data_IF_654504843738
#
_entry.id   IF_654504843738
#
_cell.length_a   1.000
_cell.length_b   1.000
_cell.length_c   1.000
_cell.angle_alpha   90.00
_cell.angle_beta   90.00
_cell.angle_gamma   90.00
#
_symmetry.space_group_name_H-M   'P 1'
#
loop_
_entity.id
_entity.type
_entity.pdbx_description
1 polymer ?
#
# COMPACT_ATOMS: atom_id res chain seq x y z
N UNK A 1 -17.24 14.91 9.49
CA UNK A 1 -16.80 15.28 9.54
C UNK A 1 -15.71 16.78 8.85
N UNK A 2 -16.01 18.42 9.42
CA UNK A 2 -15.06 18.85 8.77
C UNK A 2 -13.34 18.54 8.15
N UNK A 3 -13.18 19.10 7.29
CA UNK A 3 -11.47 18.77 6.87
C UNK A 3 -10.46 19.74 8.20
N UNK A 4 -9.94 19.05 8.89
CA UNK A 4 -9.13 19.53 9.82
C UNK A 4 -7.77 20.68 9.27
N UNK A 5 -7.36 20.61 7.85
CA UNK A 5 -6.53 21.82 7.84
C UNK A 5 -7.51 22.81 6.90
N UNK A 6 -8.33 22.34 6.50
CA UNK A 6 -9.25 23.79 5.91
C UNK A 6 -9.18 23.55 4.27
N UNK A 7 -9.68 24.44 3.66
CA UNK A 7 -9.82 24.66 2.17
C UNK A 7 -8.78 25.42 2.08
N UNK A 8 -8.22 25.37 0.67
CA UNK A 8 -7.00 25.84 0.33
C UNK A 8 -7.24 28.28 0.26
N UNK A 9 -6.31 28.62 0.29
CA UNK A 9 -6.73 30.41 0.18
C UNK A 9 -7.34 30.40 -1.50
N UNK A 10 -8.44 31.26 -1.49
CA UNK A 10 -9.02 31.80 -2.59
C UNK A 10 -8.50 31.40 -3.68
N UNK A 11 -7.37 32.32 -4.16
CA UNK A 11 -6.32 32.24 -5.45
C UNK A 11 -6.17 31.38 -5.73
N UNK A 12 -5.82 30.09 -4.59
CA UNK A 12 -5.14 28.45 -5.60
C UNK A 12 -6.47 27.67 -5.84
N UNK A 13 -7.62 28.32 -5.39
CA UNK A 13 -8.85 27.96 -5.42
C UNK A 13 -9.46 28.00 -6.59
N UNK A 14 -9.21 29.39 -6.72
CA UNK A 14 -9.90 29.85 -8.15
C UNK A 14 -8.71 29.38 -9.23
N UNK A 15 -7.67 29.93 -8.97
CA UNK A 15 -6.60 29.17 -10.68
C UNK A 15 -6.52 27.64 -10.63
N UNK A 16 -7.31 26.94 -9.97
CA UNK A 16 -7.22 25.38 -9.98
C UNK A 16 -8.69 24.95 -10.34
N UNK A 17 -9.98 25.46 -10.07
CA UNK A 17 -11.00 25.61 -10.49
C UNK A 17 -11.59 24.84 -12.03
N UNK A 18 -10.98 25.85 -12.77
CA UNK A 18 -10.99 25.39 -14.43
C UNK A 18 -10.50 23.94 -14.28
N UNK A 19 -9.54 23.87 -14.14
CA UNK A 19 -8.70 22.30 -14.60
C UNK A 19 -9.44 21.17 -13.68
N UNK A 20 -9.82 21.51 -12.18
CA UNK A 20 -10.67 20.65 -11.68
C UNK A 20 -11.76 20.58 -12.56
N UNK A 21 -12.69 21.07 -13.02
CA UNK A 21 -13.90 21.03 -13.99
C UNK A 21 -13.64 20.38 -14.97
N UNK A 22 -12.51 20.62 -15.71
CA UNK A 22 -12.42 19.89 -16.79
C UNK A 22 -11.95 18.15 -16.84
N UNK A 23 -11.25 18.00 -15.66
CA UNK A 23 -10.98 16.76 -15.12
C UNK A 23 -12.64 16.36 -14.54
N UNK A 24 -13.51 16.57 -14.34
CA UNK A 24 -14.98 16.64 -13.96
C UNK A 24 -14.13 16.06 -12.59
N UNK A 25 -13.28 16.35 -11.51
CA UNK A 25 -12.55 16.35 -10.30
C UNK A 25 -12.80 17.11 -9.22
N UNK A 26 -14.36 17.73 -9.16
CA UNK A 26 -14.83 19.26 -8.27
C UNK A 26 -14.42 19.34 -7.00
N UNK A 27 -13.83 18.53 -6.18
CA UNK A 27 -13.80 17.91 -4.86
C UNK A 27 -12.39 18.50 -4.75
N UNK A 28 -11.38 18.58 -5.60
CA UNK A 28 -9.97 18.42 -5.81
C UNK A 28 -9.41 19.94 -5.61
N UNK A 29 -10.42 21.01 -6.08
CA UNK A 29 -10.18 22.34 -5.26
C UNK A 29 -10.13 22.90 -3.80
N UNK A 30 -10.86 21.92 -3.32
CA UNK A 30 -10.92 22.06 -1.90
C UNK A 30 -9.83 21.39 -1.07
N UNK A 31 -8.80 20.49 -1.99
CA UNK A 31 -7.88 19.46 -1.48
C UNK A 31 -6.08 19.71 -2.38
N UNK A 32 -6.54 20.32 -3.25
CA UNK A 32 -5.12 20.75 -4.02
C UNK A 32 -3.91 21.10 -3.15
N UNK A 33 -4.07 22.02 -2.35
CA UNK A 33 -2.64 22.41 -1.62
C UNK A 33 -2.36 20.84 -0.55
N UNK A 34 -3.57 20.26 -0.17
CA UNK A 34 -2.19 18.89 0.68
C UNK A 34 -2.18 18.05 -0.05
N UNK A 35 -2.50 18.27 -1.62
CA UNK A 35 -2.07 16.83 -2.91
C UNK A 35 -0.71 17.11 -2.62
N UNK A 36 -0.21 18.72 -2.92
CA UNK A 36 1.04 18.82 -3.30
C UNK A 36 2.07 18.94 -2.30
N UNK A 37 1.20 19.35 -0.91
CA UNK A 37 2.21 19.65 0.16
C UNK A 37 2.16 17.80 0.68
N UNK A 38 1.31 16.99 0.73
CA UNK A 38 1.68 15.40 0.41
C UNK A 38 2.66 14.75 -0.37
N UNK A 39 2.95 15.43 -1.79
CA UNK A 39 3.68 14.91 -2.36
C UNK A 39 5.29 15.08 -2.37
N UNK A 40 5.04 17.02 -1.99
CA UNK A 40 6.73 17.36 -1.93
C UNK A 40 7.03 16.67 -0.63
N UNK A 41 6.17 16.63 0.53
CA UNK A 41 6.84 16.24 1.89
C UNK A 41 7.25 14.67 1.23
N UNK A 42 6.64 13.43 1.33
CA UNK A 42 7.12 12.44 0.43
C UNK A 42 8.43 12.44 -0.39
N UNK A 43 8.47 13.58 -1.23
CA UNK A 43 9.34 13.79 -2.21
C UNK A 43 10.91 14.03 -1.45
N UNK A 44 10.56 15.39 -0.22
CA UNK A 44 11.44 15.74 0.70
C UNK A 44 12.17 14.48 1.44
N UNK A 45 11.12 13.67 1.99
CA UNK A 45 11.70 12.39 2.93
C UNK A 45 12.68 11.79 1.81
N UNK A 46 12.43 11.39 0.97
CA UNK A 46 13.69 10.53 -0.01
C UNK A 46 14.53 11.46 -0.23
N UNK A 47 14.48 12.79 -0.80
CA UNK A 47 15.73 13.49 -1.52
C UNK A 47 16.43 14.35 -0.73
N UNK A 48 15.95 13.93 1.34
CA UNK A 48 16.84 15.24 2.05
C UNK A 48 16.50 14.19 3.35
N UNK A 49 15.53 14.12 4.32
CA UNK A 49 15.48 13.63 5.48
C UNK A 49 15.88 12.01 5.20
N UNK A 50 15.67 11.47 4.51
CA UNK A 50 16.12 9.59 4.86
C UNK A 50 18.01 9.54 4.53
N UNK A 51 18.33 10.53 3.76
CA UNK A 51 19.66 10.28 3.02
C UNK A 51 20.91 11.39 4.48
N UNK A 52 20.09 12.30 4.70
CA UNK A 52 20.66 12.94 6.21
C UNK A 52 20.59 12.18 7.05
N UNK A 53 19.62 11.63 7.93
CA UNK A 53 19.59 11.21 9.22
C UNK A 53 20.00 9.34 9.10
N UNK A 54 19.91 8.97 7.82
CA UNK A 54 19.96 7.50 7.89
C UNK A 54 20.87 7.04 8.42
N UNK A 55 22.33 7.79 7.97
CA UNK A 55 23.75 7.33 8.08
C UNK A 55 23.78 7.96 9.62
N UNK A 56 23.48 8.59 10.28
CA UNK A 56 23.55 9.28 11.54
C UNK A 56 23.05 8.34 12.22
N UNK A 57 21.61 7.86 11.99
CA UNK A 57 21.03 6.88 12.85
C UNK A 57 21.85 5.34 13.03
N UNK A 58 22.42 4.88 11.51
CA UNK A 58 22.42 3.59 11.18
C UNK A 58 23.70 3.45 10.71
N UNK A 59 24.79 4.20 11.24
CA UNK A 59 26.17 4.51 10.96
C UNK A 59 27.21 3.45 10.30
N UNK A 60 26.94 2.05 11.17
CA UNK A 60 27.13 0.73 10.60
C UNK A 60 26.83 -0.14 9.29
N UNK A 61 25.60 0.08 9.04
CA UNK A 61 25.21 -0.27 8.70
C UNK A 61 24.67 0.22 7.05
N UNK A 62 24.14 1.50 7.24
CA UNK A 62 23.71 2.39 6.24
C UNK A 62 24.85 2.60 5.32
N UNK A 63 26.11 3.04 5.71
CA UNK A 63 27.23 3.48 5.08
C UNK A 63 27.73 2.76 4.16
N UNK A 64 27.65 1.54 5.00
CA UNK A 64 28.17 0.30 3.94
C UNK A 64 27.15 -0.31 2.58
N UNK A 65 26.52 -0.18 2.91
CA UNK A 65 25.07 -0.27 1.19
C UNK A 65 25.45 0.02 0.19
N UNK A 66 25.50 -0.26 -0.71
CA UNK A 66 25.31 -0.28 -2.20
C UNK A 66 24.49 0.76 -2.24
N UNK A 67 24.95 1.47 -3.80
CA UNK A 67 24.00 2.75 -3.87
C UNK A 67 22.68 2.55 -4.10
N UNK A 68 22.09 1.06 -4.80
CA UNK A 68 21.17 0.37 -4.78
C UNK A 68 20.40 0.34 -3.73
N UNK A 69 20.89 -0.21 -2.98
CA UNK A 69 20.61 -0.62 -1.71
C UNK A 69 20.03 0.51 -0.67
N UNK A 70 20.49 1.41 -0.71
CA UNK A 70 20.77 3.08 -0.15
C UNK A 70 19.41 3.54 -0.91
N UNK A 71 19.20 3.27 -2.19
CA UNK A 71 17.93 4.27 -2.41
C UNK A 71 16.51 3.56 -2.07
N UNK A 72 17.19 2.15 -2.56
CA UNK A 72 15.82 0.92 -1.56
C UNK A 72 15.38 1.29 -0.17
N UNK A 73 16.26 1.38 0.40
CA UNK A 73 16.20 2.17 1.71
C UNK A 73 15.44 3.54 1.89
N UNK A 74 15.79 4.32 1.44
CA UNK A 74 15.18 5.65 1.76
C UNK A 74 13.94 5.36 0.73
N UNK A 75 13.45 4.70 -0.21
CA UNK A 75 12.21 4.64 -0.11
C UNK A 75 11.32 3.95 0.70
N UNK A 76 11.95 2.43 1.90
CA UNK A 76 11.66 2.16 2.37
C UNK A 76 11.37 2.84 3.92
N UNK A 77 12.01 4.17 3.77
CA UNK A 77 11.88 4.83 5.17
C UNK A 77 10.59 6.07 4.75
N UNK A 78 9.89 6.02 3.49
CA UNK A 78 9.08 7.09 2.81
C UNK A 78 7.84 6.54 3.16
N UNK A 79 7.64 4.67 2.42
CA UNK A 79 7.04 3.99 2.88
C UNK A 79 6.59 3.72 4.63
N UNK A 80 6.85 3.71 5.21
CA UNK A 80 6.88 3.51 6.36
C UNK A 80 6.25 4.86 7.20
N UNK A 81 7.11 6.22 6.93
CA UNK A 81 5.93 7.31 7.23
C UNK A 81 5.07 7.13 6.88
N UNK A 82 4.80 7.30 5.40
CA UNK A 82 3.55 7.07 5.02
C UNK A 82 2.80 6.36 5.64
N UNK A 83 2.84 5.20 5.52
CA UNK A 83 1.91 4.12 6.85
C UNK A 83 1.06 4.47 7.49
N UNK A 84 2.59 4.82 8.38
CA UNK A 84 2.08 5.45 10.53
C UNK A 84 1.30 6.31 10.00
N UNK A 85 1.55 7.58 9.28
CA UNK A 85 0.93 9.14 9.00
C UNK A 85 -0.97 8.82 8.45
N UNK A 86 -0.92 7.86 7.33
CA UNK A 86 -1.75 7.88 6.84
C UNK A 86 -3.19 6.70 7.13
N UNK A 87 -2.86 5.61 7.98
CA UNK A 87 -3.27 4.70 8.56
C UNK A 87 -3.83 5.61 10.23
N UNK A 88 -2.93 6.34 10.80
CA UNK A 88 -3.34 6.82 11.97
C UNK A 88 -4.13 8.10 11.65
N UNK A 89 -4.33 8.89 10.96
CA UNK A 89 -5.34 9.63 10.39
C UNK A 89 -6.36 8.76 9.88
N UNK A 90 -6.71 7.86 8.77
CA UNK A 90 -7.82 7.13 8.74
C UNK A 90 -8.50 6.60 9.62
N UNK A 91 -7.83 5.81 10.86
CA UNK A 91 -8.53 5.04 11.74
C UNK A 91 -8.67 6.70 11.99
N UNK A 92 -8.28 7.63 12.99
CA UNK A 92 -9.00 8.30 13.45
C UNK A 92 -10.34 9.17 12.84
N UNK A 93 -10.43 9.72 11.52
CA UNK A 93 -11.31 9.60 11.06
C UNK A 93 -12.67 8.76 10.85
N UNK A 94 -12.17 7.42 11.28
CA UNK A 94 -13.44 6.34 10.80
C UNK A 94 -13.73 5.96 12.34
N UNK A 95 -12.80 6.74 13.56
CA UNK A 95 -13.83 6.83 14.74
C UNK A 95 -14.30 7.97 15.37
N UNK A 96 -13.95 9.03 14.46
CA UNK A 96 -14.48 10.53 15.15
C UNK A 96 -15.58 11.29 13.95
N UNK A 97 -15.73 10.66 12.55
CA UNK A 97 -16.58 11.51 11.72
C UNK A 97 -17.77 10.61 11.86
N UNK A 98 -18.42 11.00 12.70
CA UNK A 98 -20.38 10.76 12.57
C UNK A 98 -20.82 11.24 11.55
N UNK A 99 -20.90 11.51 10.95
CA UNK A 99 -21.03 12.28 9.58
C UNK A 99 -20.72 11.03 8.59
N UNK A 100 -19.84 10.12 8.36
CA UNK A 100 -19.00 9.84 7.72
C UNK A 100 -19.93 8.23 8.19
N UNK A 101 -20.12 8.10 9.64
CA UNK A 101 -20.58 6.77 10.20
C UNK A 101 -21.63 6.70 10.17
N UNK A 102 -22.59 7.65 9.72
CA UNK A 102 -24.44 7.58 9.36
C UNK A 102 -24.50 7.63 8.06
N UNK A 103 -23.52 7.81 7.06
CA UNK A 103 -23.88 7.38 5.87
C UNK A 103 -24.45 6.31 4.86
N UNK A 104 -25.62 6.60 4.76
CA UNK A 104 -26.62 4.97 3.63
C UNK A 104 -25.90 4.78 2.57
N UNK A 105 -26.45 3.93 2.35
CA UNK A 105 -25.73 2.92 1.33
C UNK A 105 -25.40 3.97 -0.28
N UNK A 106 -26.31 5.07 -0.57
CA UNK A 106 -26.03 5.90 -1.54
C UNK A 106 -25.68 7.11 -0.87
N UNK A 107 -25.34 7.90 0.27
CA UNK A 107 -24.72 8.90 0.52
C UNK A 107 -23.30 7.68 0.83
N UNK A 108 -22.47 7.02 0.80
CA UNK A 108 -21.40 6.74 0.72
C UNK A 108 -20.51 6.23 -0.59
N UNK A 109 -21.62 6.46 -1.93
CA UNK A 109 -21.13 6.68 -3.12
C UNK A 109 -21.25 7.93 -3.23
N UNK A 110 -21.87 8.96 -3.32
CA UNK A 110 -22.26 10.36 -3.17
C UNK A 110 -21.76 11.46 -2.58
N UNK A 111 -22.23 11.06 -0.93
CA UNK A 111 -21.59 11.75 -0.08
C UNK A 111 -20.44 12.32 -0.05
N UNK A 112 -19.92 13.31 0.65
CA UNK A 112 -18.93 13.93 1.08
C UNK A 112 -18.40 14.25 2.45
N UNK A 113 -17.31 13.86 2.66
CA UNK A 113 -17.01 14.55 4.04
C UNK A 113 -15.16 15.37 3.62
N UNK A 114 -15.06 16.50 4.13
CA UNK A 114 -13.59 16.84 3.66
C UNK A 114 -12.87 16.03 4.87
N UNK A 115 -12.95 15.23 5.95
CA UNK A 115 -12.06 14.13 6.51
C UNK A 115 -11.77 13.63 5.82
N UNK A 116 -12.67 12.76 5.19
CA UNK A 116 -12.49 12.33 4.12
C UNK A 116 -11.34 12.57 2.69
N UNK A 117 -12.11 13.82 2.39
CA UNK A 117 -11.38 14.39 1.36
C UNK A 117 -9.36 14.55 1.81
N UNK A 118 -9.39 14.50 2.91
CA UNK A 118 -8.05 15.09 3.26
C UNK A 118 -7.69 13.54 2.99
N UNK A 119 -7.61 12.62 3.86
CA UNK A 119 -7.48 11.33 3.74
C UNK A 119 -7.01 11.17 2.37
N UNK A 120 -7.65 11.22 1.53
CA UNK A 120 -8.37 10.84 -0.46
C UNK A 120 -6.77 12.07 -0.78
N UNK A 121 -6.51 13.20 -0.93
CA UNK A 121 -5.78 13.93 -1.17
C UNK A 121 -4.24 14.07 -0.53
N UNK A 122 -4.01 13.20 0.65
CA UNK A 122 -2.58 12.56 0.96
C UNK A 122 -2.70 11.65 0.48
N UNK A 123 -3.23 10.32 0.52
CA UNK A 123 -3.19 9.18 -0.46
C UNK A 123 -2.51 9.80 -1.83
N UNK A 124 -3.29 9.86 -2.73
CA UNK A 124 -3.11 10.69 -4.42
C UNK A 124 -1.47 11.30 -3.95
N UNK A 125 -1.46 12.55 -3.15
CA UNK A 125 0.04 12.75 -3.05
C UNK A 125 0.96 11.92 -3.08
N UNK A 126 1.03 10.87 -2.04
CA UNK A 126 1.52 9.73 -2.27
C UNK A 126 1.71 9.04 -3.06
N UNK A 127 0.63 8.35 -3.82
CA UNK A 127 0.52 7.64 -4.66
C UNK A 127 1.23 8.16 -6.46
N UNK A 128 1.09 9.64 -6.30
CA UNK A 128 1.85 10.29 -7.57
C UNK A 128 3.37 10.13 -6.85
N UNK A 129 3.66 10.27 -5.77
CA UNK A 129 4.99 10.13 -5.60
C UNK A 129 5.56 8.59 -6.16
N UNK A 130 4.62 7.64 -5.91
CA UNK A 130 5.13 6.53 -5.67
C UNK A 130 4.84 5.44 -7.24
N UNK A 131 4.05 6.00 -8.42
CA UNK A 131 3.72 6.14 -9.07
C UNK A 131 5.39 6.52 -9.94
N UNK A 132 5.76 7.48 -9.74
CA UNK A 132 7.04 8.33 -10.42
C UNK A 132 8.20 7.12 -10.08
N UNK A 133 8.74 6.84 -8.45
CA UNK A 133 9.69 6.00 -8.29
C UNK A 133 9.30 4.47 -8.74
N UNK A 134 8.27 4.06 -8.60
CA UNK A 134 7.88 2.78 -9.31
C UNK A 134 8.39 2.29 -10.65
N UNK A 135 7.70 3.66 -11.31
CA UNK A 135 8.42 4.05 -13.26
C UNK A 135 9.86 4.16 -13.28
N UNK A 136 10.47 4.74 -12.83
CA UNK A 136 11.60 5.23 -13.25
C UNK A 136 12.48 4.16 -12.65
N UNK A 137 12.09 3.07 -11.40
CA UNK A 137 12.86 1.97 -11.07
C UNK A 137 12.28 0.89 -11.06
N UNK A 138 11.28 0.61 -12.37
CA UNK A 138 10.70 -0.32 -12.49
C UNK A 138 11.43 -1.85 -12.86
N UNK A 139 12.72 -1.38 -12.81
CA UNK A 139 13.40 -2.31 -13.12
C UNK A 139 14.00 -2.88 -11.59
N UNK A 140 14.02 -2.51 -10.69
CA UNK A 140 14.24 -2.79 -9.50
C UNK A 140 12.88 -3.05 -8.61
N UNK A 141 11.74 -2.37 -8.81
CA UNK A 141 10.33 -2.72 -7.75
C UNK A 141 9.73 -3.57 -9.13
N UNK A 142 9.71 -3.74 -10.07
CA UNK A 142 9.18 -4.86 -10.54
C UNK A 142 7.76 -4.12 -11.52
N UNK A 143 7.39 -5.16 -12.78
CA UNK A 143 5.69 -4.79 -12.55
C UNK A 143 4.38 -4.66 -12.05
N UNK A 144 4.50 -5.69 -11.08
CA UNK A 144 3.52 -5.56 -9.87
C UNK A 144 3.55 -4.09 -9.14
N UNK A 145 4.16 -4.02 -8.64
CA UNK A 145 4.95 -2.74 -7.88
C UNK A 145 4.05 -1.15 -8.64
N UNK A 146 4.69 -1.00 -10.18
CA UNK A 146 4.31 -0.31 -11.13
C UNK A 146 2.39 -0.26 -11.55
N UNK A 147 2.04 -1.52 -11.43
CA UNK A 147 0.43 -1.62 -11.56
C UNK A 147 -0.52 -1.46 -9.96
N UNK A 148 0.35 -1.68 -9.22
CA UNK A 148 0.00 -1.28 -7.67
C UNK A 148 -0.32 0.16 -8.19
N UNK A 149 0.84 0.91 -7.96
CA UNK A 149 0.51 2.24 -7.97
C UNK A 149 0.03 3.36 -8.98
N UNK A 150 -0.35 2.47 -10.02
CA UNK A 150 -1.43 3.16 -10.82
C UNK A 150 -2.67 2.75 -10.35
N UNK A 151 -3.14 1.33 -10.22
CA UNK A 151 -4.53 1.44 -9.88
C UNK A 151 -4.85 2.32 -8.85
N UNK A 152 -3.80 1.67 -7.33
CA UNK A 152 -3.96 2.84 -6.42
C UNK A 152 -4.27 4.67 -6.67
N UNK A 153 -3.31 5.15 -7.71
CA UNK A 153 -3.19 6.75 -7.86
C UNK A 153 -4.87 6.80 -8.85
N UNK A 154 -5.34 6.22 -9.48
CA UNK A 154 -6.47 6.28 -10.48
C UNK A 154 -7.53 6.15 -9.09
N UNK A 155 -7.65 4.73 -8.43
CA UNK A 155 -8.87 4.59 -7.44
C UNK A 155 -9.19 5.83 -6.46
N UNK A 156 -8.11 5.87 -5.97
CA UNK A 156 -7.99 7.76 -4.93
C UNK A 156 -8.26 8.70 -5.90
N UNK A 157 -7.81 9.03 -6.81
CA UNK A 157 -8.05 9.79 -7.94
C UNK A 157 -9.55 10.05 -8.17
N UNK A 158 -10.18 9.17 -8.56
CA UNK A 158 -11.41 9.00 -8.74
C UNK A 158 -12.44 9.51 -7.93
N UNK A 159 -11.87 9.90 -6.00
CA UNK A 159 -12.61 10.20 -5.32
C UNK A 159 -13.39 11.93 -5.54
N UNK A 160 -11.93 12.12 -5.98
CA UNK A 160 -12.21 13.72 -6.18
C UNK A 160 -13.69 13.84 -7.39
N UNK A 161 -14.01 13.00 -7.95
CA UNK A 161 -15.10 13.26 -8.54
C UNK A 161 -16.10 13.00 -7.97
N UNK A 162 -17.12 13.60 -6.79
CA UNK A 162 -17.38 13.11 -5.82
C UNK A 162 -17.89 11.63 -5.93
N UNK A 163 -17.25 10.74 -5.52
CA UNK A 163 -17.51 9.23 -5.77
C UNK A 163 -16.57 8.78 -4.95
N UNK A 164 -17.46 7.69 -4.26
CA UNK A 164 -16.63 6.73 -3.06
C UNK A 164 -16.01 7.71 -1.91
N UNK A 165 -15.91 9.03 -1.66
CA UNK A 165 -14.96 9.29 -1.03
C UNK A 165 -15.33 9.02 0.52
N UNK A 166 -16.37 8.56 1.04
CA UNK A 166 -16.58 7.60 1.95
C UNK A 166 -15.45 6.81 2.34
N UNK A 167 -14.94 5.60 1.06
CA UNK A 167 -14.50 4.51 1.15
C UNK A 167 -12.82 4.88 1.14
N UNK A 168 -12.40 6.18 0.90
CA UNK A 168 -10.84 6.80 0.99
C UNK A 168 -10.20 6.26 2.29
N UNK A 169 -10.94 6.54 3.45
CA UNK A 169 -10.45 5.99 4.76
C UNK A 169 -10.54 4.08 4.83
N UNK A 170 -11.44 3.91 4.13
CA UNK A 170 -11.46 2.20 4.51
C UNK A 170 -10.38 1.57 3.49
N UNK A 171 -10.15 1.64 2.31
CA UNK A 171 -9.14 0.96 1.43
C UNK A 171 -7.99 1.40 1.63
N UNK A 172 -7.74 2.46 2.35
CA UNK A 172 -6.16 3.16 2.63
C UNK A 172 -5.92 2.46 3.84
N UNK A 173 -6.90 1.59 4.96
CA UNK A 173 -6.03 0.34 5.46
C UNK A 173 -5.41 -0.50 4.96
N UNK A 174 -5.69 -0.95 3.78
CA UNK A 174 -4.76 -1.65 2.83
C UNK A 174 -2.92 -1.71 3.38
N UNK A 175 -2.46 -0.03 3.84
CA UNK A 175 -1.45 0.18 4.30
C UNK A 175 -1.29 -0.36 5.31
N UNK A 176 -2.00 -0.83 6.74
CA UNK A 176 -1.82 -1.37 7.64
C UNK A 176 -0.97 -1.86 7.94
N UNK A 177 -0.65 -2.96 6.99
CA UNK A 177 0.66 -4.40 7.14
C UNK A 177 1.61 -3.38 7.13
N UNK A 178 1.78 -2.36 6.01
CA UNK A 178 3.17 -1.87 5.36
C UNK A 178 4.17 -1.15 6.39
N UNK A 179 3.80 -0.65 7.71
CA UNK A 179 5.01 -0.68 8.50
C UNK A 179 5.53 -1.67 9.29
N UNK A 180 5.06 -2.64 9.30
CA UNK A 180 5.98 -4.08 9.69
C UNK A 180 6.62 -4.99 9.04
N UNK A 181 5.95 -4.73 7.14
CA UNK A 181 6.76 -5.14 6.33
C UNK A 181 7.85 -4.06 6.12
N UNK A 182 8.39 -3.13 6.15
CA UNK A 182 9.39 -1.81 6.34
C UNK A 182 10.26 -2.09 7.26
N UNK A 183 9.46 -2.22 8.39
CA UNK A 183 10.45 -3.02 9.64
C UNK A 183 11.02 -4.29 9.70
N UNK A 184 10.65 -5.24 8.92
CA UNK A 184 10.79 -6.24 8.39
C UNK A 184 12.03 -6.49 7.42
N UNK A 185 12.07 -5.48 6.89
CA UNK A 185 12.89 -5.25 6.03
C UNK A 185 14.03 -4.50 6.02
N UNK A 186 14.20 -3.72 7.43
CA UNK A 186 15.19 -3.24 7.97
C UNK A 186 16.32 -3.83 9.07
N UNK A 187 15.10 -4.85 9.78
CA UNK A 187 15.66 -5.66 10.56
C UNK A 187 17.09 -6.65 9.56
N UNK A 188 16.45 -6.83 8.34
CA UNK A 188 17.40 -7.83 7.57
C UNK A 188 18.67 -6.57 7.55
N UNK A 189 18.46 -5.60 7.07
CA UNK A 189 19.61 -4.42 6.55
C UNK A 189 20.65 -4.14 7.84
N UNK A 190 19.78 -4.47 8.99
CA UNK A 190 21.10 -4.05 9.36
C UNK A 190 21.63 -4.92 10.62
N UNK A 191 21.81 -6.22 10.21
CA UNK A 191 21.85 -7.84 10.20
C UNK A 191 21.41 -8.14 11.86
N UNK A 192 20.22 -7.84 11.99
CA UNK A 192 19.29 -8.38 13.16
C UNK A 192 18.30 -9.81 12.72
N UNK A 193 18.81 -10.17 11.30
CA UNK A 193 17.85 -11.28 10.63
C UNK A 193 18.16 -12.57 11.64
N UNK A 194 17.12 -13.33 11.82
CA UNK A 194 17.25 -14.14 12.88
C UNK A 194 16.72 -14.07 14.29
N UNK A 195 16.65 -12.52 14.31
CA UNK A 195 16.22 -12.28 15.69
C UNK A 195 14.91 -12.37 16.21
N UNK A 196 14.60 -12.03 17.70
CA UNK A 196 13.52 -12.25 18.36
C UNK A 196 12.91 -10.99 18.02
N UNK A 197 13.07 -10.41 17.71
CA UNK A 197 12.45 -8.86 17.35
C UNK A 197 12.01 -8.91 16.02
N UNK A 198 12.93 -9.48 14.80
CA UNK A 198 12.17 -9.65 13.90
C UNK A 198 11.42 -10.99 13.49
N UNK A 199 11.34 -11.74 14.58
CA UNK A 199 10.66 -12.82 14.38
C UNK A 199 8.86 -12.37 14.98
N UNK A 200 8.52 -11.43 16.65
CA UNK A 200 7.34 -10.67 16.39
C UNK A 200 7.38 -9.86 15.75
N UNK A 201 8.12 -8.86 14.76
CA UNK A 201 7.35 -8.34 13.69
C UNK A 201 6.34 -9.17 12.24
N UNK A 202 7.68 -10.49 12.22
CA UNK A 202 7.26 -11.09 11.34
C UNK A 202 5.95 -11.73 11.22
N UNK A 203 5.68 -12.26 12.44
CA UNK A 203 4.16 -12.52 13.26
C UNK A 203 2.90 -11.41 12.75
N UNK A 204 3.46 -10.49 13.30
CA UNK A 204 2.58 -9.53 13.83
C UNK A 204 1.71 -9.01 12.03
N UNK A 205 3.07 -8.52 10.54
CA UNK A 205 3.01 -8.47 9.78
C UNK A 205 2.18 -9.48 8.91
N UNK A 206 2.60 -11.24 9.18
CA UNK A 206 1.63 -11.85 8.75
C UNK A 206 0.40 -11.82 9.42
N UNK A 207 -0.41 -11.62 10.32
CA UNK A 207 -1.79 -11.04 11.19
C UNK A 207 -2.22 -10.14 10.59
N UNK A 208 -1.72 -9.07 10.71
CA UNK A 208 -2.04 -7.44 9.85
C UNK A 208 -2.24 -7.54 8.57
N UNK A 209 -1.31 -8.48 8.20
CA UNK A 209 -1.62 -8.26 6.52
C UNK A 209 -3.12 -9.14 5.86
N UNK A 210 -3.24 -10.38 6.72
CA UNK A 210 -4.12 -11.24 6.21
C UNK A 210 -5.56 -10.45 7.01
N UNK A 211 -5.67 -9.90 8.15
CA UNK A 211 -6.76 -9.16 8.91
C UNK A 211 -7.25 -8.09 7.95
N UNK A 212 -6.16 -7.38 7.70
CA UNK A 212 -6.92 -5.39 6.87
C UNK A 212 -6.82 -6.05 5.49
N UNK A 213 -5.56 -6.70 4.86
CA UNK A 213 -5.78 -6.92 3.02
C UNK A 213 -7.05 -8.22 2.89
N UNK A 214 -6.61 -8.98 3.15
CA UNK A 214 -7.89 -10.49 3.12
C UNK A 214 -9.22 -10.80 3.70
N UNK A 215 -9.30 -10.13 4.90
CA UNK A 215 -10.55 -10.35 4.97
C UNK A 215 -11.29 -9.00 5.24
N UNK A 216 -11.13 -7.51 6.14
CA UNK A 216 -11.33 -6.50 5.84
C UNK A 216 -11.41 -5.85 4.60
N UNK A 217 -10.44 -5.69 3.39
CA UNK A 217 -10.74 -5.59 2.29
C UNK A 217 -11.18 -6.25 1.30
N UNK A 218 -11.15 -7.59 1.23
CA UNK A 218 -12.46 -8.37 0.57
C UNK A 218 -14.29 -7.75 1.11
N UNK A 219 -14.04 -8.03 2.51
CA UNK A 219 -15.26 -7.79 3.02
C UNK A 219 -15.65 -6.32 2.34
N UNK A 220 -15.28 -5.23 2.82
CA UNK A 220 -15.05 -3.49 1.87
C UNK A 220 -15.19 -3.31 0.45
N UNK A 221 -14.58 -4.32 -0.30
CA UNK A 221 -14.89 -4.38 -1.50
C UNK A 221 -16.37 -4.74 -2.09
N UNK A 222 -16.94 -5.95 -1.46
CA UNK A 222 -17.85 -6.85 -1.37
C UNK A 222 -19.30 -5.77 -1.20
N UNK A 223 -19.02 -4.64 -0.19
CA UNK A 223 -19.82 -3.40 -0.18
C UNK A 223 -19.66 -2.72 -0.92
N UNK A 224 -19.00 -2.18 -1.48
CA UNK A 224 -18.32 -1.09 -2.19
C UNK A 224 -19.20 -1.57 -3.16
N UNK A 225 -19.01 -3.00 -4.01
CA UNK A 225 -19.68 -3.42 -5.39
C UNK A 225 -21.07 -3.02 -5.46
N UNK A 226 -21.91 -3.72 -3.92
CA UNK A 226 -23.25 -3.83 -3.52
C UNK A 226 -23.63 -2.26 -3.63
N UNK A 227 -23.11 -0.98 -2.96
CA UNK A 227 -23.45 0.21 -3.30
C UNK A 227 -23.57 0.78 -4.54
N UNK A 228 -22.61 0.85 -5.30
CA UNK A 228 -21.69 0.94 -6.65
C UNK A 228 -23.36 0.36 -7.54
N UNK A 229 -23.58 -0.87 -6.85
CA UNK A 229 -24.78 -1.37 -8.05
C UNK A 229 -26.01 -0.52 -7.68
N UNK A 230 -26.55 -0.33 -6.54
CA UNK A 230 -27.33 0.40 -6.59
C UNK A 230 -27.55 1.49 -6.91
N UNK A 231 -26.20 2.75 -6.72
CA UNK A 231 -26.20 3.84 -7.30
C UNK A 231 -26.42 3.66 -8.42
N UNK A 232 -25.57 2.53 -9.86
CA UNK A 232 -25.78 2.24 -10.88
C UNK A 232 -27.57 2.01 -11.41
N UNK A 233 -27.82 1.27 -11.03
CA UNK A 233 -29.69 0.67 -11.16
C UNK A 233 -30.33 2.18 -10.64
N UNK A 234 -30.40 2.85 -9.84
CA UNK A 234 -31.01 4.20 -9.37
C UNK A 234 -30.40 5.37 -10.63
N UNK A 235 -29.36 5.22 -11.38
CA UNK A 235 -29.07 6.27 -12.51
C UNK A 235 -29.61 5.35 -13.78
N UNK A 236 -29.96 4.27 -14.05
CA UNK A 236 -30.57 3.29 -15.11
C UNK A 236 -31.52 4.03 -15.16
N UNK A 237 -32.72 3.55 -14.56
CA UNK A 237 -33.86 3.86 -13.79
C UNK A 237 -34.11 5.29 -13.91
N UNK A 238 -33.20 6.70 -13.17
CA UNK A 238 -33.74 7.70 -13.89
C UNK A 238 -33.86 7.51 -15.28
N UNK A 239 -32.39 7.74 -16.02
CA UNK A 239 -32.28 7.79 -17.54
C UNK A 239 -33.38 7.10 -18.36
N UNK A 240 -34.48 6.33 -18.14
CA UNK A 240 -35.14 5.50 -18.49
C UNK A 240 -36.63 6.38 -18.04
N UNK A 241 -36.40 7.50 -17.86
CA UNK A 241 -38.20 8.34 -17.61
C UNK A 241 -38.21 9.19 -19.02
N UNK A 242 -39.10 10.24 -18.77
CA UNK A 242 -39.84 10.91 -19.94
C UNK A 242 -38.05 11.60 -20.57
N UNK A 243 -38.32 12.34 -21.45
CA UNK A 243 -36.84 12.83 -22.34
C UNK A 243 -36.93 14.47 -21.50
N UNK A 244 -38.35 14.69 -21.38
CA UNK A 244 -38.78 16.53 -20.74
C UNK A 244 -38.00 16.61 -19.91
N UNK A 245 -37.46 15.65 -18.77
CA UNK A 245 -36.87 16.44 -17.25
C UNK A 245 -35.40 15.81 -17.60
N UNK A 246 -34.62 16.85 -16.76
CA UNK A 246 -32.99 16.42 -16.72
C UNK A 246 -33.20 15.21 -15.79
N UNK A 247 -32.55 14.45 -16.10
CA UNK A 247 -32.59 13.43 -15.13
C UNK A 247 -31.73 14.41 -13.55
N UNK A 248 -32.44 13.81 -11.95
CA UNK A 248 -31.77 13.90 -11.36
C UNK A 248 -31.79 13.32 -10.17
N UNK A 249 -30.73 12.60 -9.17
CA UNK A 249 -31.36 11.44 -8.31
C UNK A 249 -31.08 12.10 -6.82
N UNK A 250 -30.93 13.38 -6.84
CA UNK A 250 -30.56 14.17 -5.61
C UNK A 250 -31.30 13.64 -4.44
N UNK A 251 -32.82 14.40 -4.59
CA UNK A 251 -33.96 13.85 -3.53
C UNK A 251 -33.92 12.59 -3.15
N UNK A 252 -33.65 11.08 -3.91
CA UNK A 252 -33.27 10.18 -2.89
C UNK A 252 -31.86 9.97 -2.40
N UNK A 253 -31.03 10.29 -3.06
CA UNK A 253 -29.87 10.45 -2.02
C UNK A 253 -29.42 10.99 -1.22
N UNK A 254 -29.78 11.96 -1.10
CA UNK A 254 -29.76 13.25 0.30
C UNK A 254 -30.99 13.60 1.00
N UNK A 255 -31.05 12.92 1.82
CA UNK A 255 -32.77 13.50 2.46
C UNK A 255 -32.30 14.45 3.85
N UNK A 256 -33.11 16.00 3.78
CA UNK A 256 -32.25 16.41 4.55
C UNK A 256 -33.00 16.58 5.83
N UNK A 257 -33.49 15.29 6.62
CA UNK A 257 -33.89 14.80 7.72
C UNK A 257 -32.79 14.47 8.94
N UNK A 258 -31.96 14.77 8.20
CA UNK A 258 -30.74 14.74 9.38
C UNK A 258 -29.94 16.24 9.72
N UNK A 259 -29.96 17.25 9.09
CA UNK A 259 -30.41 18.41 9.56
C UNK A 259 -30.67 19.07 10.27
N UNK A 260 -31.74 18.62 11.10
CA UNK A 260 -32.90 18.89 11.87
C UNK A 260 -32.39 18.61 13.11
N UNK A 261 -31.52 17.29 13.92
CA UNK A 261 -30.73 16.91 14.81
C UNK A 261 -29.43 17.08 15.59
N UNK A 262 -28.97 18.23 14.76
CA UNK A 262 -27.65 18.49 15.16
C UNK A 262 -27.58 20.08 16.50
N UNK A 263 -26.70 19.43 17.01
CA UNK A 263 -26.91 20.14 18.19
C UNK A 263 -26.12 21.58 18.50
N UNK A 264 -25.27 21.95 17.40
CA UNK A 264 -24.31 22.69 17.46
C UNK A 264 -24.13 23.26 15.92
N UNK A 265 -24.00 24.32 15.80
CA UNK A 265 -23.40 24.86 14.48
C UNK A 265 -22.20 23.92 13.76
N UNK A 266 -21.40 23.73 13.67
CA UNK A 266 -20.34 22.59 14.05
C UNK A 266 -20.87 21.45 12.70
N UNK A 267 -21.74 20.52 13.59
CA UNK A 267 -22.64 19.82 13.47
C UNK A 267 -23.60 19.84 12.27
N UNK A 268 -24.02 21.22 12.13
CA UNK A 268 -24.93 21.80 11.02
C UNK A 268 -24.03 21.90 9.81
N UNK A 269 -22.93 22.30 9.66
CA UNK A 269 -22.15 22.63 8.68
C UNK A 269 -21.25 21.40 8.52
N UNK A 270 -21.16 20.16 9.09
CA UNK A 270 -20.90 18.69 8.65
C UNK A 270 -21.76 18.26 7.77
N UNK A 271 -22.69 18.62 8.56
CA UNK A 271 -24.01 17.52 8.05
C UNK A 271 -24.38 18.33 6.82
N UNK A 272 -24.07 19.16 6.46
CA UNK A 272 -24.51 20.18 5.51
C UNK A 272 -23.38 19.69 4.06
N UNK A 273 -22.38 19.70 4.63
CA UNK A 273 -21.34 19.00 3.37
C UNK A 273 -21.59 17.52 2.50
N UNK A 274 -22.11 17.11 3.08
CA UNK A 274 -22.61 15.60 2.93
C UNK A 274 -22.71 16.00 1.51
N UNK A 275 -23.80 16.83 1.04
CA UNK A 275 -24.78 17.45 0.31
C UNK A 275 -24.15 18.43 -0.83
N UNK A 276 -22.87 19.02 -0.47
CA UNK A 276 -22.07 19.80 -1.42
C UNK A 276 -21.57 20.49 -2.40
N UNK A 277 -21.05 18.89 -2.84
CA UNK A 277 -21.35 18.66 -4.46
C UNK A 277 -22.35 17.65 -5.07
N UNK A 278 -23.51 17.91 -4.77
CA UNK A 278 -24.77 17.44 -5.39
C UNK A 278 -25.04 17.75 -6.63
N UNK A 279 -24.91 18.69 -6.94
CA UNK A 279 -24.61 19.77 -8.41
C UNK A 279 -23.91 18.65 -9.27
N UNK A 280 -22.75 18.01 -9.10
CA UNK A 280 -21.93 17.02 -9.56
C UNK A 280 -22.52 15.64 -10.02
N UNK A 281 -23.32 15.10 -9.03
CA UNK A 281 -23.34 13.71 -8.97
C UNK A 281 -25.41 13.84 -9.53
N UNK A 282 -25.98 14.43 -9.80
CA UNK A 282 -27.37 14.81 -9.92
C UNK A 282 -27.65 13.78 -10.74
N UNK A 283 -26.93 14.11 -12.05
CA UNK A 283 -27.35 12.77 -13.12
C UNK A 283 -26.58 11.58 -12.81
N UNK A 284 -26.03 11.09 -11.98
CA UNK A 284 -25.91 9.62 -11.64
C UNK A 284 -24.56 9.54 -12.19
N UNK A 285 -24.43 7.86 -11.79
CA UNK A 285 -22.99 7.74 -11.83
C UNK A 285 -22.50 7.27 -13.22
N UNK A 286 -21.80 7.36 -13.81
CA UNK A 286 -21.58 6.99 -15.36
C UNK A 286 -20.99 5.32 -15.42
N UNK A 287 -21.24 4.75 -16.11
CA UNK A 287 -21.17 2.99 -15.76
C UNK A 287 -19.54 2.68 -16.06
N UNK A 288 -18.82 4.09 -17.16
CA UNK A 288 -17.65 3.09 -17.07
C UNK A 288 -16.77 3.98 -16.00
N UNK A 289 -17.28 4.58 -14.94
CA UNK A 289 -16.64 5.34 -13.77
C UNK A 289 -16.62 3.75 -12.92
N UNK A 290 -17.84 3.26 -12.43
CA UNK A 290 -18.29 2.09 -12.14
C UNK A 290 -17.06 1.06 -12.52
N UNK A 291 -17.32 0.72 -13.76
CA UNK A 291 -16.28 -0.17 -14.48
C UNK A 291 -14.40 -0.44 -14.18
N UNK A 292 -14.38 0.76 -14.49
CA UNK A 292 -12.72 1.28 -14.36
C UNK A 292 -12.62 0.97 -12.88
N UNK A 293 -13.22 1.54 -11.66
CA UNK A 293 -12.82 1.63 -10.28
C UNK A 293 -12.75 0.13 -9.86
N UNK A 294 -13.64 -1.00 -10.35
CA UNK A 294 -14.15 -2.24 -10.30
C UNK A 294 -12.66 -2.99 -10.71
N UNK A 295 -12.25 -2.63 -12.03
CA UNK A 295 -11.11 -3.32 -12.64
C UNK A 295 -9.93 -2.86 -11.74
N UNK A 296 -9.18 -1.84 -11.18
CA UNK A 296 -8.37 -1.48 -10.17
C UNK A 296 -8.37 -1.94 -9.19
N UNK A 297 -9.99 -2.25 -8.50
CA UNK A 297 -9.79 -2.65 -7.46
C UNK A 297 -9.80 -4.10 -7.15
N UNK A 298 -10.14 -4.55 -8.64
CA UNK A 298 -9.68 -6.00 -8.43
C UNK A 298 -8.16 -6.82 -8.82
N UNK A 299 -7.58 -5.80 -9.65
CA UNK A 299 -5.96 -5.68 -9.43
C UNK A 299 -5.06 -5.74 -8.37
N UNK A 300 -5.81 -4.48 -7.13
CA UNK A 300 -5.21 -4.21 -6.39
C UNK A 300 -5.40 -5.56 -5.32
N UNK A 301 -6.84 -5.88 -5.09
CA UNK A 301 -7.23 -7.32 -4.48
C UNK A 301 -6.33 -8.48 -4.77
N UNK A 302 -6.11 -8.89 -5.98
CA UNK A 302 -5.30 -9.80 -6.99
C UNK A 302 -4.02 -10.08 -6.37
N UNK A 303 -3.58 -8.43 -6.20
CA UNK A 303 -2.34 -8.52 -5.51
C UNK A 303 -1.75 -8.77 -4.59
N UNK A 304 -3.09 -8.44 -3.56
CA UNK A 304 -2.97 -8.82 -2.09
C UNK A 304 -3.12 -10.37 -1.79
N UNK A 305 -4.06 -11.11 -2.40
CA UNK A 305 -4.02 -12.47 -2.55
C UNK A 305 -2.82 -12.63 -3.17
N UNK A 306 -2.38 -12.85 -4.24
CA UNK A 306 -1.21 -13.25 -4.86
C UNK A 306 0.03 -12.93 -3.98
N UNK A 307 0.20 -11.56 -3.68
CA UNK A 307 1.55 -11.70 -2.29
C UNK A 307 1.21 -12.57 -1.55
N UNK A 308 -0.09 -12.63 -0.49
CA UNK A 308 -0.24 -13.08 0.77
C UNK A 308 0.09 -15.23 0.32
N UNK A 309 -0.43 -15.50 -1.10
CA UNK A 309 -0.06 -16.82 -1.61
C UNK A 309 1.40 -17.18 -1.27
N UNK A 310 2.15 -16.13 -1.88
CA UNK A 310 3.88 -16.38 -1.89
C UNK A 310 4.13 -16.19 -0.51
N UNK A 311 4.03 -15.50 0.93
CA UNK A 311 4.09 -15.91 1.90
C UNK A 311 3.54 -17.01 2.38
N UNK A 312 2.71 -17.68 2.64
CA UNK A 312 2.33 -19.33 2.84
C UNK A 312 2.96 -20.23 1.62
N UNK A 313 3.30 -19.97 0.74
CA UNK A 313 4.02 -20.80 0.33
C UNK A 313 5.69 -21.13 0.51
N UNK A 314 6.11 -19.86 0.65
CA UNK A 314 7.39 -20.02 1.01
C UNK A 314 7.43 -20.48 2.49
N UNK A 315 6.63 -20.24 3.67
CA UNK A 315 6.39 -20.84 4.85
C UNK A 315 6.07 -22.64 4.48
N UNK A 316 5.56 -23.20 3.24
CA UNK A 316 4.99 -24.02 3.32
C UNK A 316 5.53 -25.43 2.70
N UNK A 317 6.92 -24.53 1.81
CA UNK A 317 7.87 -25.19 0.94
C UNK A 317 8.71 -25.89 2.63
N UNK A 318 9.13 -25.53 3.56
CA UNK A 318 10.37 -25.81 4.39
C UNK A 318 9.78 -26.94 5.35
N UNK A 319 8.39 -27.00 5.84
CA UNK A 319 7.31 -27.79 6.28
C UNK A 319 7.30 -29.18 5.62
N UNK A 320 7.64 -28.83 3.90
CA UNK A 320 7.60 -30.00 3.07
C UNK A 320 8.92 -30.58 2.71
N UNK A 321 9.64 -29.65 3.21
CA UNK A 321 11.31 -30.27 2.98
C UNK A 321 11.52 -31.39 4.31
N UNK A 322 11.19 -32.76 4.25
CA UNK A 322 11.70 -33.80 5.23
C UNK A 322 12.80 -33.88 5.17
N UNK A 323 13.65 -34.03 5.92
CA UNK A 323 15.21 -34.86 6.14
C UNK A 323 15.41 -35.28 4.84
N UNK A 324 15.69 -35.01 3.76
CA UNK A 324 16.71 -35.77 2.60
C UNK A 324 18.32 -35.59 2.30
N UNK A 325 18.99 -36.33 3.98
CA UNK A 325 19.96 -36.68 4.38
C UNK A 325 20.48 -37.50 4.90
N UNK A 326 19.59 -38.88 4.66
CA UNK A 326 19.87 -39.70 6.00
C UNK A 326 20.65 -40.90 5.51
N UNK A 327 21.68 -40.55 4.82
CA UNK A 327 22.59 -41.96 4.55
C UNK A 327 23.65 -42.71 5.63
N UNK A 328 22.50 -43.12 5.76
CA UNK A 328 22.92 -44.74 6.63
C UNK A 328 23.37 -44.40 8.00
N UNK A 329 23.16 -45.17 8.75
CA UNK A 329 23.64 -45.89 10.17
C UNK A 329 22.11 -46.91 10.89
N UNK A 330 23.06 -47.81 11.56
CA UNK A 330 22.11 -49.25 11.52
C UNK A 330 21.82 -48.91 13.26
N UNK A 331 20.81 -49.59 14.12
CA UNK A 331 20.08 -49.25 15.33
C UNK A 331 20.71 -49.47 16.37
N UNK A 332 20.42 -48.48 16.97
CA UNK A 332 20.66 -48.28 18.65
C UNK A 332 20.39 -47.00 19.29
N UNK A 333 19.64 -46.90 20.42
CA UNK A 333 19.57 -46.08 21.51
C UNK A 333 18.35 -44.78 21.28
N UNK A 334 17.06 -45.67 21.97
CA UNK A 334 16.19 -44.45 22.31
C UNK A 334 17.09 -43.39 23.34
N UNK A 335 16.92 -42.28 23.63
CA UNK A 335 16.84 -41.75 23.86
C UNK A 335 15.66 -40.34 23.94
N UNK A 336 14.72 -39.90 24.62
CA UNK A 336 13.86 -39.07 24.80
C UNK A 336 14.24 -37.55 24.23
N UNK A 337 14.02 -36.74 23.35
CA UNK A 337 14.07 -34.98 22.97
C UNK A 337 12.34 -34.98 23.12
N UNK A 338 12.26 -34.10 23.89
CA UNK A 338 11.21 -32.83 23.91
C UNK A 338 12.10 -31.69 23.42
N UNK A 339 12.51 -31.85 22.21
CA UNK A 339 13.37 -30.39 21.73
C UNK A 339 12.67 -29.43 21.19
N UNK A 340 12.44 -28.34 21.21
CA UNK A 340 12.47 -27.27 21.09
C UNK A 340 11.39 -27.41 19.16
N UNK A 341 10.03 -27.25 19.24
CA UNK A 341 9.48 -26.76 18.04
C UNK A 341 9.35 -25.09 17.86
N UNK A 342 9.88 -24.18 18.52
CA UNK A 342 10.12 -22.64 18.27
C UNK A 342 10.97 -22.28 17.83
N UNK A 343 12.35 -22.92 17.32
CA UNK A 343 13.42 -22.73 16.29
C UNK A 343 12.99 -23.09 14.99
N UNK A 344 12.18 -23.87 14.43
CA UNK A 344 11.90 -23.94 13.25
C UNK A 344 10.46 -23.13 13.05
N UNK A 345 10.03 -22.90 13.85
CA UNK A 345 8.61 -21.95 13.65
C UNK A 345 9.49 -20.35 13.64
N UNK A 346 10.43 -20.61 13.71
CA UNK A 346 11.01 -18.99 13.96
C UNK A 346 11.74 -18.59 12.76
N UNK A 347 12.61 -19.53 12.45
CA UNK A 347 12.98 -19.21 10.63
C UNK A 347 11.91 -19.29 9.83
N UNK A 348 11.02 -19.76 10.06
CA UNK A 348 10.29 -20.29 8.97
C UNK A 348 9.01 -18.82 8.83
N UNK A 349 8.96 -17.92 9.67
CA UNK A 349 8.43 -16.81 9.62
C UNK A 349 9.03 -15.42 9.21
N UNK A 350 10.48 -15.82 9.58
CA UNK A 350 11.13 -14.50 8.95
C UNK A 350 11.91 -14.78 7.92
N UNK A 351 11.83 -16.41 7.01
CA UNK A 351 11.68 -16.08 5.48
C UNK A 351 10.41 -15.54 4.63
N UNK A 352 9.43 -15.87 5.70
CA UNK A 352 8.11 -15.87 4.80
C UNK A 352 7.96 -13.65 4.73
N UNK A 353 8.45 -13.18 5.56
CA UNK A 353 8.59 -11.49 5.51
C UNK A 353 9.91 -11.56 5.06
N UNK A 354 10.53 -12.18 4.77
CA UNK A 354 11.38 -11.68 4.06
C UNK A 354 11.26 -11.77 2.04
N UNK A 355 10.30 -12.84 1.81
CA UNK A 355 10.20 -12.74 0.79
C UNK A 355 8.61 -12.06 0.43
N UNK A 356 8.77 -11.12 1.51
CA UNK A 356 7.87 -10.05 0.87
C UNK A 356 8.44 -8.29 0.42
N UNK A 357 10.03 -8.80 0.61
CA UNK A 357 10.88 -7.68 -0.01
C UNK A 357 10.57 -7.75 -1.41
N UNK A 358 10.21 -8.59 -2.12
CA UNK A 358 10.31 -8.78 -3.51
C UNK A 358 8.89 -8.34 -4.03
N UNK A 359 7.98 -7.39 -3.04
CA UNK A 359 6.56 -6.11 -3.05
C UNK A 359 7.50 -5.29 -3.77
N UNK A 360 8.44 -5.03 -2.69
CA UNK A 360 9.57 -3.76 -3.19
C UNK A 360 10.70 -4.15 -3.94
N UNK A 361 10.98 -4.97 -4.48
CA UNK A 361 12.04 -4.99 -5.26
C UNK A 361 12.80 -6.88 -6.03
N UNK A 362 11.97 -7.02 -7.42
CA UNK A 362 11.80 -8.54 -7.67
C UNK A 362 13.21 -9.28 -8.00
N UNK A 363 13.68 -8.41 -7.86
CA UNK A 363 15.43 -8.96 -7.98
C UNK A 363 15.97 -9.81 -6.20
N UNK A 364 15.96 -10.68 -5.89
CA UNK A 364 16.73 -11.70 -5.64
C UNK A 364 18.47 -11.32 -5.81
N UNK A 365 19.19 -10.81 -4.56
CA UNK A 365 20.55 -11.00 -4.73
C UNK A 365 20.35 -12.47 -4.16
N UNK A 366 20.70 -13.30 -4.94
CA UNK A 366 21.52 -14.65 -4.33
C UNK A 366 22.28 -14.55 -3.20
N UNK A 367 22.25 -14.42 -2.14
CA UNK A 367 23.37 -14.55 -0.90
C UNK A 367 25.01 -14.87 -1.30
N UNK A 368 25.50 -14.14 -2.12
CA UNK A 368 26.93 -14.46 -2.61
C UNK A 368 27.30 -15.51 -1.09
N UNK A 369 27.73 -16.50 -2.17
CA UNK A 369 28.44 -17.27 -1.06
C UNK A 369 29.42 -16.67 -1.33
N UNK A 370 30.16 -16.53 -0.31
CA UNK A 370 31.52 -16.17 0.13
C UNK A 370 32.18 -16.83 -1.06
N UNK A 371 32.84 -16.20 -2.43
CA UNK A 371 33.90 -16.32 -3.21
C UNK A 371 35.14 -16.13 -2.47
N UNK A 372 34.62 -17.36 -1.58
CA UNK A 372 36.27 -17.62 -0.60
C UNK A 372 37.62 -16.97 -1.41
N UNK A 373 38.01 -15.95 -0.91
CA UNK A 373 39.40 -15.49 -2.01
C UNK A 373 40.44 -16.74 -1.31
N UNK A 374 40.59 -17.04 -0.60
CA UNK A 374 41.55 -18.61 -0.78
C UNK A 374 40.82 -19.80 -1.38
N UNK A 375 40.19 -19.67 -2.50
CA UNK A 375 39.68 -21.19 -3.70
C UNK A 375 40.37 -20.76 -5.13
N UNK A 376 40.04 -18.66 -5.28
CA UNK A 376 40.88 -18.15 -6.04
C UNK A 376 42.42 -18.39 -6.58
N UNK A 377 43.07 -18.37 -5.15
CA UNK A 377 44.70 -18.15 -5.07
C UNK A 377 45.16 -19.61 -5.28
N UNK A 378 44.35 -20.42 -4.88
CA UNK A 378 44.51 -22.26 -4.60
C UNK A 378 44.12 -22.65 -6.39
N UNK A 379 43.64 -22.75 -6.99
CA UNK A 379 43.24 -22.78 -8.52
C UNK A 379 44.35 -21.89 -9.31
N UNK A 380 44.81 -20.66 -8.87
CA UNK A 380 46.23 -19.87 -9.34
C UNK A 380 47.18 -20.61 -8.89
N UNK A 381 47.54 -21.01 -8.13
CA UNK A 381 48.77 -21.74 -7.68
C UNK A 381 48.84 -22.96 -8.50
N UNK A 382 47.24 -24.03 -8.27
CA UNK A 382 47.13 -24.78 -8.63
C UNK A 382 47.59 -25.25 -11.11
N UNK A 383 47.08 -23.76 -11.13
CA UNK A 383 47.43 -23.99 -12.75
C UNK A 383 48.87 -23.38 -13.00
N UNK A 384 49.50 -22.63 -12.02
CA UNK A 384 50.65 -22.52 -12.49
C UNK A 384 51.84 -23.53 -12.87
N UNK A 385 51.88 -24.59 -11.02
CA UNK A 385 51.91 -25.85 -10.95
C UNK A 385 51.46 -26.72 -12.48
N UNK A 386 50.38 -26.81 -12.68
CA UNK A 386 50.03 -27.50 -14.19
C UNK A 386 50.93 -27.00 -15.36
N UNK A 387 51.17 -25.84 -15.34
CA UNK A 387 51.70 -25.45 -16.71
C UNK A 387 53.61 -25.26 -16.78
N UNK A 388 53.68 -25.40 -15.05
CA UNK A 388 55.15 -25.94 -15.04
C UNK A 388 55.38 -27.46 -15.02
N UNK A 389 54.89 -28.18 -15.47
CA UNK A 389 54.79 -29.78 -15.42
C UNK A 389 54.61 -30.05 -16.76
N UNK A 390 53.64 -29.45 -17.54
CA UNK A 390 53.69 -29.85 -19.14
C UNK A 390 55.13 -29.68 -20.02
N UNK A 391 55.50 -30.87 -20.68
CA UNK A 391 57.05 -30.79 -21.40
C UNK A 391 56.61 -29.93 -22.82
N UNK A 392 56.84 -28.74 -22.89
CA UNK A 392 57.13 -28.38 -24.31
C UNK A 392 57.61 -29.35 -25.20
N UNK A 393 56.71 -29.21 -26.54
CA UNK A 393 57.07 -30.10 -27.76
C UNK A 393 57.95 -29.78 -28.04
N UNK A 394 59.38 -30.32 -28.58
CA UNK A 394 60.56 -29.80 -29.06
C UNK A 394 61.20 -29.60 -28.20
N UNK A 395 62.21 -30.52 -27.68
CA UNK A 395 63.86 -30.69 -27.59
C UNK A 395 64.04 -31.64 -26.71
#
# INVERSE_FOLDING_TARGET
MLDPLGPPPAWLREFTKPYALLLDSPTLTEHVHEVFLAFAFYQFIHSVVSPVLSPILFPQSYSKLSARTKLNWDIHVVSLVQSIVINSLALWVMFVDDERNSMSPLERVFGYTGACGLIQALAVGYFVYDLIVSTIYVKMFGIGTLFHAISALWVFSLGFKPFLNYYASTFILYELSTPFLNIHWFLDKVNMTGSKAQWYNGMALLSVFFSCRLIWGTWQSVVVYSDMWTALQQTWNASSGPLTEPVNINANVFQLTRSSMCIDETCARANAEISQFKEYTAAGVPTWLVLTYVLSNLVLNFLNYFWFFKMVETVLKRFRTPEASGAKAAPGEKKGESAKLEGPAQDIILEAAANMEAEGSPLREHPSRDFDVGTNEELRRRRVDLVSKVPLPGS
#
